data_IF_315481430285
#
_entry.id   IF_315481430285
#
_cell.length_a   1.000
_cell.length_b   1.000
_cell.length_c   1.000
_cell.angle_alpha   90.00
_cell.angle_beta   90.00
_cell.angle_gamma   90.00
#
_symmetry.space_group_name_H-M   'P 1'
#
loop_
_entity.id
_entity.type
_entity.pdbx_description
1 polymer ?
#
# COMPACT_ATOMS: atom_id res chain seq x y z
N UNK A 1 24.71 -5.39 25.76
CA UNK A 1 25.04 -3.97 25.20
C UNK A 1 23.70 -3.21 25.71
N UNK A 2 22.49 -3.80 25.68
CA UNK A 2 21.25 -3.16 25.38
C UNK A 2 20.51 -3.71 26.91
N UNK A 3 21.32 -4.46 27.83
CA UNK A 3 20.58 -5.18 29.47
C UNK A 3 21.18 -4.07 30.25
N UNK A 4 22.64 -3.46 29.91
CA UNK A 4 23.75 -2.77 31.13
C UNK A 4 23.15 -0.97 30.68
N UNK A 5 22.73 -1.24 29.58
CA UNK A 5 21.59 0.57 29.56
C UNK A 5 20.61 0.55 30.06
N UNK A 6 19.55 -0.54 30.18
CA UNK A 6 18.57 -0.59 31.12
C UNK A 6 18.90 -0.47 32.66
N UNK A 7 19.66 -1.34 32.80
CA UNK A 7 20.22 -1.75 33.95
C UNK A 7 20.86 0.35 35.00
N UNK A 8 21.34 0.77 34.26
CA UNK A 8 21.78 2.37 34.29
C UNK A 8 20.89 2.81 34.85
N UNK A 9 19.34 2.60 33.59
CA UNK A 9 18.37 3.28 33.84
C UNK A 9 17.55 2.96 34.99
N UNK A 10 17.22 2.17 35.60
CA UNK A 10 16.92 2.01 36.67
C UNK A 10 15.80 1.12 37.33
N UNK A 11 15.71 0.01 35.67
CA UNK A 11 15.24 -0.89 35.88
C UNK A 11 15.80 -2.56 36.28
N UNK A 12 14.89 -3.14 37.24
CA UNK A 12 15.43 -3.89 37.69
C UNK A 12 16.21 -5.42 37.10
N UNK A 13 16.54 -6.17 37.26
CA UNK A 13 17.09 -7.35 36.12
C UNK A 13 15.99 -8.48 36.10
N UNK A 14 14.81 -8.65 37.17
CA UNK A 14 13.81 -9.13 36.88
C UNK A 14 12.76 -8.81 35.91
N UNK A 15 12.86 -7.31 35.28
CA UNK A 15 12.08 -7.30 34.61
C UNK A 15 12.64 -7.12 33.04
N UNK A 16 13.58 -8.09 33.13
CA UNK A 16 14.39 -7.75 31.96
C UNK A 16 13.97 -8.79 31.34
N UNK A 17 13.29 -8.70 29.81
CA UNK A 17 13.05 -10.19 29.63
C UNK A 17 13.91 -10.95 29.15
N UNK A 18 13.94 -12.39 29.76
CA UNK A 18 14.93 -13.63 29.97
C UNK A 18 14.39 -13.97 28.27
N UNK A 19 15.49 -13.77 27.28
CA UNK A 19 15.97 -14.49 25.80
C UNK A 19 15.61 -15.97 25.94
N UNK A 20 14.07 -16.30 26.10
CA UNK A 20 14.20 -17.58 25.72
C UNK A 20 14.65 -17.86 24.28
N UNK A 21 15.61 -18.92 24.48
CA UNK A 21 16.11 -19.82 23.44
C UNK A 21 15.15 -20.68 22.89
N UNK A 22 14.34 -20.68 21.60
CA UNK A 22 13.85 -21.62 21.50
C UNK A 22 14.92 -23.18 21.28
N UNK A 23 13.88 -24.50 21.70
CA UNK A 23 14.64 -25.59 21.91
C UNK A 23 14.67 -25.93 20.86
N UNK A 24 15.49 -27.08 20.34
CA UNK A 24 15.83 -27.09 18.91
C UNK A 24 15.33 -27.69 18.39
N UNK A 25 14.18 -28.52 19.02
CA UNK A 25 13.32 -29.35 18.02
C UNK A 25 12.26 -28.19 17.34
N UNK A 26 12.04 -26.88 17.78
CA UNK A 26 11.36 -25.67 16.70
C UNK A 26 12.03 -25.35 15.91
N UNK A 27 13.56 -25.28 15.93
CA UNK A 27 14.56 -24.46 14.57
C UNK A 27 14.19 -25.57 13.50
N UNK A 28 14.19 -26.90 13.21
CA UNK A 28 13.89 -27.89 12.76
C UNK A 28 12.71 -27.52 12.04
N UNK A 29 11.62 -27.54 12.62
CA UNK A 29 10.17 -27.90 12.34
C UNK A 29 9.88 -26.30 11.34
N UNK A 30 10.45 -25.02 11.65
CA UNK A 30 10.39 -23.71 10.85
C UNK A 30 11.15 -24.08 9.64
N UNK A 31 12.42 -24.40 9.64
CA UNK A 31 12.96 -24.51 8.19
C UNK A 31 12.12 -25.40 7.34
N UNK A 32 11.50 -26.47 7.30
CA UNK A 32 10.60 -27.58 6.94
C UNK A 32 9.57 -27.26 6.59
N UNK A 33 8.83 -25.89 7.37
CA UNK A 33 7.67 -25.03 7.09
C UNK A 33 7.58 -23.94 6.03
N UNK A 34 9.51 -23.63 5.74
CA UNK A 34 9.56 -22.35 5.38
C UNK A 34 9.49 -22.80 3.64
N UNK A 35 9.34 -24.48 3.56
CA UNK A 35 9.67 -24.83 1.77
C UNK A 35 8.20 -24.87 1.11
N UNK A 36 7.09 -24.60 2.05
CA UNK A 36 5.66 -24.87 1.71
C UNK A 36 5.14 -23.31 1.37
N UNK A 37 4.33 -23.37 0.42
CA UNK A 37 3.42 -21.99 -0.12
C UNK A 37 2.73 -21.76 0.95
N UNK A 38 2.30 -20.73 1.56
CA UNK A 38 1.21 -19.99 2.35
C UNK A 38 0.02 -19.78 2.12
N UNK A 39 -0.48 -20.40 2.36
CA UNK A 39 -2.09 -20.34 2.57
C UNK A 39 -2.61 -19.22 3.61
N UNK A 40 -3.16 -17.88 3.16
CA UNK A 40 -3.32 -16.89 3.72
C UNK A 40 -4.98 -17.20 4.14
N UNK A 41 -5.31 -17.23 5.55
CA UNK A 41 -6.76 -16.86 5.71
C UNK A 41 -7.07 -16.03 6.90
N UNK A 42 -7.86 -15.31 7.26
CA UNK A 42 -8.43 -13.93 8.41
C UNK A 42 -8.44 -15.28 9.55
N UNK A 43 -7.71 -15.02 10.84
CA UNK A 43 -8.51 -15.29 11.73
C UNK A 43 -9.75 -14.82 12.42
N UNK A 44 -10.52 -16.38 12.10
CA UNK A 44 -11.88 -15.67 13.27
C UNK A 44 -12.42 -16.96 14.21
N UNK A 45 -11.65 -17.91 14.01
CA UNK A 45 -11.59 -19.04 15.89
C UNK A 45 -10.40 -20.24 15.41
N UNK A 46 -10.34 -20.56 16.52
CA UNK A 46 -9.06 -21.49 16.59
C UNK A 46 -9.89 -22.96 16.01
N UNK A 47 -11.02 -23.41 16.55
CA UNK A 47 -12.01 -24.17 15.75
C UNK A 47 -12.17 -24.64 14.22
N UNK A 48 -12.26 -22.99 13.72
CA UNK A 48 -12.39 -22.75 12.14
C UNK A 48 -10.86 -23.54 11.63
N UNK A 49 -10.00 -22.36 12.02
CA UNK A 49 -8.29 -23.19 12.00
C UNK A 49 -8.19 -24.53 11.96
N UNK A 50 -8.98 -24.74 12.70
CA UNK A 50 -8.84 -26.85 13.19
C UNK A 50 -9.36 -27.06 12.05
N UNK A 51 -10.82 -26.90 11.60
CA UNK A 51 -11.29 -27.18 10.38
C UNK A 51 -10.52 -27.03 9.09
N UNK A 52 -10.25 -26.02 9.02
CA UNK A 52 -9.15 -25.80 8.07
C UNK A 52 -7.64 -26.85 7.27
N UNK A 53 -7.64 -26.81 8.54
CA UNK A 53 -6.00 -27.68 8.61
C UNK A 53 -6.53 -29.09 8.05
N UNK A 54 -7.34 -29.65 8.68
CA UNK A 54 -8.07 -30.72 8.61
C UNK A 54 -8.49 -31.23 7.48
N UNK A 55 -9.23 -29.80 6.05
CA UNK A 55 -9.30 -30.41 4.81
C UNK A 55 -8.08 -30.22 3.91
N UNK A 56 -7.01 -29.27 4.67
CA UNK A 56 -6.06 -29.40 3.82
C UNK A 56 -4.89 -30.99 4.21
N UNK A 57 -5.03 -31.40 5.25
CA UNK A 57 -5.23 -33.10 5.27
C UNK A 57 -5.52 -33.83 4.91
N UNK A 58 -6.88 -33.55 4.52
CA UNK A 58 -7.79 -34.30 4.02
C UNK A 58 -7.56 -34.40 2.21
N UNK A 59 -7.35 -33.35 1.66
CA UNK A 59 -6.63 -33.05 0.10
C UNK A 59 -5.52 -33.49 0.28
N UNK A 60 -5.00 -33.93 0.64
CA UNK A 60 -3.40 -34.49 0.87
C UNK A 60 -2.15 -33.32 0.43
N UNK A 61 -2.44 -31.87 0.98
CA UNK A 61 -1.73 -30.54 0.78
C UNK A 61 -0.77 -30.21 2.09
N UNK A 62 -0.74 -31.37 3.21
CA UNK A 62 -0.20 -30.92 3.80
C UNK A 62 1.67 -31.13 4.18
N UNK A 63 1.85 -31.53 3.04
CA UNK A 63 3.44 -31.23 2.40
C UNK A 63 3.55 -30.20 1.85
N UNK A 64 3.02 -29.78 1.16
CA UNK A 64 2.78 -28.29 0.15
C UNK A 64 2.35 -27.09 0.86
N UNK A 65 1.62 -27.07 1.26
CA UNK A 65 0.39 -26.06 1.90
C UNK A 65 0.58 -25.40 3.10
N UNK A 66 1.02 -24.53 3.74
CA UNK A 66 0.89 -24.16 5.35
C UNK A 66 -0.36 -23.26 5.46
N UNK A 67 -1.11 -23.19 6.36
CA UNK A 67 -2.13 -22.38 6.68
C UNK A 67 -1.23 -20.66 7.57
N UNK A 68 -1.53 -19.58 7.44
CA UNK A 68 -1.29 -18.74 7.96
C UNK A 68 -2.35 -17.81 8.07
N UNK A 69 -2.83 -18.01 9.81
CA UNK A 69 -3.97 -16.94 10.25
C UNK A 69 -3.38 -15.99 10.12
N UNK A 70 -4.11 -14.92 9.38
CA UNK A 70 -4.11 -13.35 9.28
C UNK A 70 -4.28 -12.99 10.53
N UNK A 71 -3.86 -12.17 11.67
CA UNK A 71 -4.45 -11.84 12.45
C UNK A 71 -5.52 -10.72 12.39
N UNK A 72 -6.90 -11.10 13.11
CA UNK A 72 -7.58 -9.38 13.24
C UNK A 72 -6.65 -8.12 12.93
N UNK A 73 -7.36 -7.05 12.47
CA UNK A 73 -6.61 -5.63 12.98
C UNK A 73 -6.36 -5.44 14.23
N UNK A 74 -5.48 -5.19 14.52
CA UNK A 74 -5.52 -5.18 16.22
C UNK A 74 -5.57 -3.54 16.20
N UNK A 75 -5.66 -3.47 17.46
CA UNK A 75 -5.78 -1.67 18.28
C UNK A 75 -4.49 -0.94 17.66
N UNK A 76 -3.48 -2.03 17.63
CA UNK A 76 -2.51 -1.06 17.23
C UNK A 76 -2.53 -0.39 15.49
N UNK A 77 -3.15 -1.42 14.84
CA UNK A 77 -3.41 -1.12 13.47
C UNK A 77 -4.67 -0.05 13.31
N UNK A 78 -5.60 -0.14 14.29
CA UNK A 78 -6.46 0.36 14.17
C UNK A 78 -6.37 2.23 14.70
N UNK A 79 -5.58 1.99 15.72
CA UNK A 79 -5.29 3.52 16.43
C UNK A 79 -3.66 3.87 15.92
N UNK A 80 -2.97 3.17 15.98
CA UNK A 80 -1.96 3.80 14.75
C UNK A 80 -2.04 3.87 13.26
N UNK A 81 -3.27 4.53 13.13
CA UNK A 81 -2.87 5.54 11.95
C UNK A 81 -1.68 6.44 12.24
N UNK A 82 -1.31 7.00 11.21
CA UNK A 82 -0.23 7.95 10.95
C UNK A 82 -0.03 8.96 11.75
N UNK A 83 0.07 8.41 13.05
CA UNK A 83 -0.47 9.92 14.25
C UNK A 83 0.60 11.39 14.01
N UNK A 84 1.98 11.17 13.48
CA UNK A 84 2.13 12.00 13.06
C UNK A 84 1.80 13.16 11.68
N UNK A 85 1.00 12.25 10.95
CA UNK A 85 0.75 12.96 9.83
C UNK A 85 -0.48 13.00 9.38
N UNK A 86 -1.40 12.35 10.37
CA UNK A 86 -3.01 12.37 9.86
C UNK A 86 -3.87 13.91 10.26
N UNK A 87 -2.48 15.08 11.03
CA UNK A 87 -3.44 16.69 11.18
C UNK A 87 -3.41 17.07 9.75
N UNK A 88 -5.00 17.15 10.13
CA UNK A 88 -6.36 18.18 9.03
C UNK A 88 -5.12 18.95 8.64
N UNK A 89 -5.11 19.35 7.59
CA UNK A 89 -4.25 20.66 7.14
C UNK A 89 -5.27 21.37 6.99
N UNK A 90 -5.08 22.48 7.90
CA UNK A 90 -5.98 23.29 8.27
C UNK A 90 -5.15 24.38 6.82
N UNK A 91 -3.93 24.14 6.31
CA UNK A 91 -3.41 25.15 5.20
C UNK A 91 -4.57 25.88 4.49
N UNK A 92 -5.08 26.24 4.27
CA UNK A 92 -6.51 26.77 3.48
C UNK A 92 -6.33 26.69 1.91
N UNK A 93 -4.97 26.58 1.54
CA UNK A 93 -4.45 26.29 0.17
C UNK A 93 -4.27 24.79 -0.17
N UNK A 94 -4.71 23.86 0.06
CA UNK A 94 -4.62 22.95 0.00
C UNK A 94 -4.96 22.19 -1.56
N UNK A 95 -4.01 21.97 -2.74
CA UNK A 95 -4.07 21.72 -4.35
C UNK A 95 -5.12 20.67 -4.80
N UNK A 96 -5.14 19.39 -3.86
CA UNK A 96 -6.06 18.51 -3.77
C UNK A 96 -7.44 18.61 -3.51
N UNK A 97 -7.90 19.62 -2.74
CA UNK A 97 -9.24 19.67 -2.24
C UNK A 97 -10.14 20.72 -3.58
N UNK A 98 -9.64 21.09 -4.67
CA UNK A 98 -10.53 21.51 -5.50
C UNK A 98 -10.81 20.23 -6.44
N UNK A 99 -10.14 18.95 -6.62
CA UNK A 99 -10.57 17.96 -7.13
C UNK A 99 -11.44 17.09 -6.23
N UNK A 100 -10.83 16.77 -4.44
CA UNK A 100 -10.91 15.54 -3.71
C UNK A 100 -12.04 16.55 -3.16
N UNK A 101 -12.02 15.29 -1.71
CA UNK A 101 -12.83 15.26 -0.56
C UNK A 101 -12.22 15.82 0.39
N UNK A 102 -12.94 16.85 1.21
CA UNK A 102 -12.51 16.93 2.46
C UNK A 102 -11.37 15.79 3.15
N UNK A 103 -10.00 16.11 3.34
CA UNK A 103 -9.42 15.28 4.21
C UNK A 103 -8.38 14.19 3.37
N UNK A 104 -8.91 14.42 2.20
CA UNK A 104 -7.53 13.75 0.89
C UNK A 104 -6.43 14.26 1.03
N UNK A 105 -5.83 15.52 1.40
CA UNK A 105 -5.08 16.35 1.08
C UNK A 105 -3.94 14.80 2.37
N UNK A 106 -4.59 15.13 3.07
CA UNK A 106 -3.60 14.22 4.56
C UNK A 106 -4.08 12.66 4.35
N UNK A 107 -4.25 11.99 3.52
CA UNK A 107 -4.34 10.56 3.01
C UNK A 107 -3.12 10.19 2.70
N UNK A 108 -3.07 8.87 3.19
CA UNK A 108 -2.07 8.54 3.11
C UNK A 108 -2.30 6.70 3.02
N UNK A 109 -1.17 6.25 2.23
CA UNK A 109 -1.25 4.77 1.87
C UNK A 109 -2.43 5.01 0.89
N UNK A 110 -2.11 5.61 -0.30
CA UNK A 110 -3.22 5.85 -1.45
C UNK A 110 -2.49 5.90 -2.94
N UNK A 111 -3.15 5.04 -3.38
CA UNK A 111 -2.73 5.28 -5.18
C UNK A 111 -4.31 6.09 -5.87
N UNK A 112 -3.42 6.78 -6.57
CA UNK A 112 -4.13 8.11 -6.90
C UNK A 112 -3.66 8.78 -8.83
N UNK A 113 -4.46 8.93 -9.08
CA UNK A 113 -4.79 9.36 -10.31
C UNK A 113 -4.26 10.70 -10.40
N UNK A 114 -3.28 11.28 -11.51
CA UNK A 114 -3.21 13.13 -11.58
C UNK A 114 -3.22 13.12 -13.26
N UNK A 115 -4.19 13.79 -13.56
CA UNK A 115 -4.83 14.22 -14.64
C UNK A 115 -4.49 15.72 -15.14
N UNK A 116 -3.40 15.50 -16.52
CA UNK A 116 -2.96 17.29 -17.20
C UNK A 116 -4.56 17.54 -17.44
N UNK A 117 -5.21 18.70 -17.30
CA UNK A 117 -6.68 19.48 -17.88
C UNK A 117 -6.80 19.56 -19.53
N UNK A 118 -5.48 19.18 -20.17
CA UNK A 118 -5.48 19.18 -21.35
C UNK A 118 -5.59 18.14 -22.71
N UNK A 119 -5.13 16.85 -21.69
CA UNK A 119 -4.66 15.81 -22.46
C UNK A 119 -4.44 14.38 -21.70
N UNK A 120 -3.40 14.45 -20.49
CA UNK A 120 -3.10 12.93 -20.29
C UNK A 120 -3.14 12.89 -18.91
N UNK A 121 -3.14 11.74 -18.33
CA UNK A 121 -3.18 11.13 -17.10
C UNK A 121 -2.02 10.22 -16.76
N UNK A 122 -1.61 10.05 -15.74
CA UNK A 122 -0.69 9.42 -14.54
C UNK A 122 -1.04 9.06 -13.27
N UNK A 123 -0.60 7.79 -13.45
CA UNK A 123 -1.15 7.10 -11.96
C UNK A 123 0.00 6.73 -10.78
N UNK A 124 -0.50 7.01 -9.82
CA UNK A 124 0.76 6.44 -8.72
C UNK A 124 0.59 6.02 -7.51
N UNK A 125 1.78 5.64 -6.73
CA UNK A 125 1.39 5.35 -4.96
C UNK A 125 2.08 6.65 -4.12
N UNK A 126 1.43 6.52 -2.92
CA UNK A 126 2.39 6.78 -1.84
C UNK A 126 1.52 6.30 -0.64
N UNK A 127 3.08 6.19 0.05
CA UNK A 127 3.14 5.74 2.05
C UNK A 127 2.65 7.35 2.29
N UNK A 128 3.19 8.04 1.67
CA UNK A 128 3.25 9.64 2.46
C UNK A 128 2.16 10.42 2.41
N UNK A 129 1.54 11.43 3.34
CA UNK A 129 0.27 12.16 3.09
C UNK A 129 0.40 12.64 1.55
N UNK A 130 -0.68 12.73 0.61
CA UNK A 130 -0.75 13.09 -0.64
C UNK A 130 -0.17 14.71 -0.99
N UNK A 131 -0.80 15.64 -0.41
CA UNK A 131 -0.08 16.33 -0.34
C UNK A 131 0.94 16.78 -0.49
N UNK A 132 1.91 15.80 -0.31
CA UNK A 132 3.38 15.73 0.36
C UNK A 132 4.26 15.65 -1.07
N UNK A 133 3.45 14.78 -1.59
CA UNK A 133 3.81 14.01 -3.06
C UNK A 133 2.84 15.00 -4.70
N UNK A 134 2.17 15.48 -4.00
CA UNK A 134 1.19 16.35 -4.89
C UNK A 134 2.30 18.04 -5.04
N UNK A 135 3.07 18.24 -4.18
CA UNK A 135 3.65 19.23 -3.94
C UNK A 135 4.55 19.33 -4.79
N UNK A 136 5.19 18.10 -4.53
CA UNK A 136 6.50 17.78 -5.36
C UNK A 136 6.48 17.85 -6.35
N UNK A 137 5.45 16.68 -7.38
CA UNK A 137 4.87 16.96 -8.56
C UNK A 137 4.95 18.35 -9.36
N UNK A 138 4.49 18.99 -8.13
CA UNK A 138 4.07 20.65 -8.60
C UNK A 138 5.64 21.17 -9.14
N UNK A 139 6.24 21.37 -8.22
CA UNK A 139 7.71 21.44 -8.23
C UNK A 139 8.25 21.15 -9.28
N UNK A 140 8.71 20.12 -9.61
CA UNK A 140 8.87 19.33 -11.01
C UNK A 140 8.18 19.92 -12.03
N UNK A 141 7.20 19.95 -12.08
CA UNK A 141 6.48 20.72 -13.48
C UNK A 141 6.70 22.01 -13.50
N UNK A 142 6.80 22.88 -12.88
CA UNK A 142 7.19 24.30 -12.80
C UNK A 142 8.69 24.36 -12.84
N UNK A 143 9.22 23.73 -12.80
CA UNK A 143 10.85 23.24 -12.83
C UNK A 143 11.11 22.74 -14.36
N UNK A 144 9.95 22.51 -14.98
CA UNK A 144 9.98 21.44 -16.60
C UNK A 144 11.22 20.40 -16.18
N UNK A 145 10.85 19.79 -15.33
CA UNK A 145 12.28 18.62 -15.04
C UNK A 145 12.09 17.56 -16.17
N UNK A 146 12.19 17.61 -16.83
CA UNK A 146 12.24 16.09 -18.35
C UNK A 146 12.67 14.70 -18.02
N UNK A 147 13.41 14.54 -16.35
CA UNK A 147 13.37 14.12 -16.20
C UNK A 147 12.44 12.80 -15.25
N UNK A 148 11.68 13.62 -14.94
CA UNK A 148 10.01 13.19 -14.46
C UNK A 148 9.34 12.93 -15.41
N UNK A 149 8.22 11.96 -15.06
CA UNK A 149 7.03 11.86 -16.20
C UNK A 149 6.72 12.88 -16.54
N UNK A 150 6.00 13.95 -15.67
CA UNK A 150 5.31 15.21 -15.71
C UNK A 150 5.87 16.05 -16.43
N UNK A 151 7.41 16.60 -16.30
CA UNK A 151 8.00 17.70 -16.91
C UNK A 151 8.39 17.28 -18.42
N UNK A 152 8.89 15.95 -18.44
CA UNK A 152 8.83 15.42 -19.57
C UNK A 152 7.20 15.46 -20.65
N UNK A 153 6.02 15.14 -19.74
CA UNK A 153 4.79 15.86 -20.81
C UNK A 153 4.82 17.07 -20.97
N UNK A 154 5.20 17.94 -20.04
CA UNK A 154 4.77 19.61 -20.20
C UNK A 154 5.41 19.54 -21.57
N UNK A 155 7.25 19.29 -21.48
CA UNK A 155 7.94 19.47 -22.66
C UNK A 155 7.39 19.19 -23.91
N UNK A 156 6.94 17.97 -24.09
CA UNK A 156 6.42 16.88 -25.49
C UNK A 156 5.20 17.42 -25.54
N UNK A 157 4.08 17.74 -24.36
CA UNK A 157 2.45 18.00 -25.27
C UNK A 157 2.32 19.26 -25.35
N UNK A 158 2.87 20.11 -24.17
CA UNK A 158 2.55 21.61 -24.38
C UNK A 158 3.47 22.39 -24.95
N UNK A 159 4.59 22.23 -25.19
CA UNK A 159 6.08 22.78 -25.85
C UNK A 159 6.23 23.57 -24.53
N UNK A 160 6.46 23.33 -23.28
CA UNK A 160 7.06 23.92 -21.96
C UNK A 160 5.82 24.93 -21.53
N UNK A 161 4.64 24.88 -22.19
CA UNK A 161 4.00 25.83 -21.54
C UNK A 161 3.29 25.53 -20.02
N UNK A 162 3.03 26.06 -18.94
CA UNK A 162 2.86 25.71 -17.52
C UNK A 162 1.25 25.34 -17.66
N UNK A 163 0.76 23.70 -17.23
CA UNK A 163 -0.29 23.55 -17.42
C UNK A 163 -1.16 23.32 -15.93
N UNK A 164 -2.30 22.95 -15.99
CA UNK A 164 -3.31 22.63 -14.55
C UNK A 164 -3.31 20.99 -14.42
N UNK A 165 -3.28 20.80 -13.45
CA UNK A 165 -3.12 19.71 -12.81
C UNK A 165 -4.29 18.83 -11.91
N UNK A 166 -5.43 18.62 -12.54
CA UNK A 166 -6.45 17.69 -11.62
C UNK A 166 -5.88 16.22 -10.52
N UNK A 167 -6.45 15.81 -9.42
CA UNK A 167 -5.63 14.72 -8.47
C UNK A 167 -7.18 13.80 -8.23
N UNK A 168 -7.15 13.00 -8.73
CA UNK A 168 -8.26 11.93 -7.72
C UNK A 168 -7.70 10.63 -7.17
N UNK A 169 -8.29 10.21 -6.36
CA UNK A 169 -7.86 8.92 -4.89
C UNK A 169 -8.93 7.76 -6.16
N UNK A 170 -7.62 7.41 -6.57
CA UNK A 170 -8.28 5.66 -6.96
C UNK A 170 -8.54 4.94 -5.78
N UNK A 171 -7.34 4.18 -4.88
CA UNK A 171 -7.78 2.97 -3.71
C UNK A 171 -6.80 4.00 -2.57
N UNK A 172 -7.31 3.35 -1.40
CA UNK A 172 -6.42 3.93 0.23
C UNK A 172 -6.42 2.24 0.19
N UNK A 173 -4.90 1.59 0.31
CA UNK A 173 -4.04 0.47 1.10
C UNK A 173 -3.03 0.81 1.89
N UNK A 174 -3.37 0.69 2.79
CA UNK A 174 -2.04 0.79 4.16
C UNK A 174 -1.07 -0.20 3.74
N UNK A 175 -1.07 -1.27 3.55
CA UNK A 175 -0.06 -2.51 3.17
C UNK A 175 0.60 -1.63 1.46
N UNK A 176 1.87 -1.83 2.13
CA UNK A 176 2.74 -1.53 0.79
C UNK A 176 2.79 -2.03 -0.27
N UNK A 177 3.22 -3.94 -0.23
CA UNK A 177 2.93 -4.67 -1.24
C UNK A 177 1.58 -4.87 -1.78
N UNK A 178 0.58 -5.01 -1.74
CA UNK A 178 -0.64 -4.52 -2.02
C UNK A 178 -1.09 -3.13 -2.53
N UNK A 179 -0.70 -2.02 -1.78
CA UNK A 179 -0.77 -1.12 -2.82
C UNK A 179 -0.04 -0.83 -3.83
N UNK A 180 1.77 -0.94 -4.14
CA UNK A 180 2.30 -1.31 -5.27
C UNK A 180 1.16 -2.22 -6.19
N UNK A 181 0.81 -3.36 -6.13
CA UNK A 181 0.17 -4.01 -6.78
C UNK A 181 -1.16 -3.48 -7.15
N UNK A 182 -1.63 -2.69 -6.65
CA UNK A 182 -2.89 -2.50 -6.73
C UNK A 182 -2.39 -0.62 -7.68
N UNK A 183 -1.45 0.02 -7.46
CA UNK A 183 -0.77 1.05 -8.69
C UNK A 183 -0.46 0.01 -9.95
N UNK A 184 0.04 -0.59 -9.94
CA UNK A 184 0.55 -2.11 -10.97
C UNK A 184 -0.83 -2.13 -12.02
N UNK A 185 -1.85 -2.59 -11.59
CA UNK A 185 -3.02 -2.91 -11.95
C UNK A 185 -3.52 -1.99 -12.50
N UNK A 186 -4.03 -0.95 -11.96
CA UNK A 186 -4.36 0.31 -11.86
C UNK A 186 -3.68 1.25 -13.90
N UNK A 187 -2.19 0.69 -13.54
CA UNK A 187 -1.52 1.44 -14.68
C UNK A 187 -1.86 0.27 -16.01
N UNK A 188 -2.22 -0.81 -15.63
CA UNK A 188 -2.58 -1.82 -16.92
C UNK A 188 -4.01 -1.63 -17.35
N UNK A 189 -4.53 -1.50 -16.73
CA UNK A 189 -6.03 -1.18 -16.11
C UNK A 189 -6.56 -0.08 -17.55
N UNK A 190 -6.10 1.29 -17.42
CA UNK A 190 -5.99 2.58 -17.43
C UNK A 190 -5.01 2.79 -18.55
N UNK A 191 -3.90 2.37 -18.91
CA UNK A 191 -2.69 2.50 -19.62
C UNK A 191 -2.27 3.86 -20.01
N UNK A 192 -2.37 4.55 -18.52
CA UNK A 192 -1.92 6.07 -18.23
C UNK A 192 -0.92 6.34 -19.39
N UNK A 193 -0.79 7.70 -20.50
CA UNK A 193 0.02 8.03 -21.17
C UNK A 193 1.22 8.56 -21.02
N UNK A 194 1.43 8.99 -19.57
CA UNK A 194 2.03 9.84 -18.52
C UNK A 194 3.22 8.89 -17.88
N UNK A 195 3.24 7.59 -17.61
CA UNK A 195 3.36 6.86 -16.71
C UNK A 195 4.46 5.94 -17.74
N UNK A 196 5.89 6.02 -17.65
CA UNK A 196 6.68 5.66 -18.20
C UNK A 196 6.67 3.99 -18.00
N UNK A 197 6.91 3.18 -19.45
CA UNK A 197 6.58 1.77 -19.57
C UNK A 197 7.66 1.05 -18.68
N UNK A 198 8.61 1.22 -18.46
CA UNK A 198 9.51 0.87 -17.35
C UNK A 198 9.16 0.61 -16.14
N UNK A 199 7.82 1.74 -15.40
CA UNK A 199 7.42 1.77 -14.50
C UNK A 199 6.13 1.01 -14.27
N UNK A 200 5.47 -0.08 -15.41
CA UNK A 200 4.90 -0.47 -15.21
C UNK A 200 5.23 -2.39 -15.18
N UNK A 201 4.81 -2.79 -14.34
CA UNK A 201 5.70 -3.49 -12.99
C UNK A 201 5.05 -5.66 -14.37
N UNK A 202 5.72 -6.24 -14.58
CA UNK A 202 5.27 -6.97 -15.14
C UNK A 202 4.33 -8.10 -14.63
N UNK A 203 3.74 -7.55 -13.08
CA UNK A 203 2.96 -8.38 -12.19
C UNK A 203 1.72 -8.41 -12.85
N UNK A 204 1.74 -7.21 -14.14
CA UNK A 204 0.46 -7.10 -14.87
C UNK A 204 -0.32 -8.31 -16.12
N UNK A 205 0.90 -9.38 -16.34
CA UNK A 205 0.60 -10.02 -17.37
C UNK A 205 -0.74 -11.43 -16.34
N UNK A 206 -0.66 -11.55 -15.26
CA UNK A 206 -0.81 -12.62 -14.66
C UNK A 206 -2.27 -12.16 -13.83
N UNK A 207 -2.28 -10.72 -13.38
CA UNK A 207 -3.62 -10.11 -12.46
C UNK A 207 -4.54 -9.64 -13.82
N UNK A 208 -3.86 -9.30 -15.33
CA UNK A 208 -4.86 -8.43 -15.77
C UNK A 208 -6.47 -9.31 -16.33
N UNK A 209 -6.25 -10.77 -16.15
CA UNK A 209 -7.86 -11.22 -16.18
C UNK A 209 -9.15 -11.16 -15.36
N UNK A 210 -8.77 -10.09 -13.94
CA UNK A 210 -9.38 -10.04 -13.17
C UNK A 210 -9.51 -8.53 -12.18
N UNK A 211 -10.13 -8.11 -13.43
CA UNK A 211 -10.08 -6.35 -12.41
C UNK A 211 -11.57 -6.51 -11.48
N UNK A 212 -12.63 -7.41 -11.86
CA UNK A 212 -13.76 -7.43 -10.70
C UNK A 212 -13.26 -7.36 -9.22
N UNK A 213 -12.60 -8.75 -9.87
CA UNK A 213 -12.08 -9.34 -8.13
C UNK A 213 -11.02 -8.12 -6.99
N UNK A 214 -10.77 -7.03 -7.90
CA UNK A 214 -9.95 -6.09 -7.45
C UNK A 214 -10.76 -4.92 -6.92
N UNK A 215 -12.42 -4.77 -7.44
CA UNK A 215 -13.12 -3.43 -7.27
C UNK A 215 -12.85 -2.37 -7.96
N UNK A 216 -12.02 -2.52 -9.44
CA UNK A 216 -11.68 -1.26 -10.23
C UNK A 216 -12.76 -1.18 -10.85
N UNK A 217 -13.68 0.01 -10.40
CA UNK A 217 -14.79 0.28 -11.53
C UNK A 217 -14.38 1.89 -11.93
N UNK A 218 -14.58 1.80 -12.99
CA UNK A 218 -14.10 3.02 -13.85
C UNK A 218 -15.04 4.33 -13.80
N UNK A 219 -16.48 3.90 -13.40
CA UNK A 219 -17.36 5.06 -13.25
C UNK A 219 -17.61 5.79 -11.95
N UNK A 220 -16.29 5.17 -10.89
CA UNK A 220 -16.77 6.10 -9.58
C UNK A 220 -17.69 6.51 -9.21
N UNK A 221 -18.95 5.30 -9.53
CA UNK A 221 -20.01 5.10 -8.67
C UNK A 221 -19.58 4.59 -7.09
N UNK A 222 -19.46 5.17 -6.29
CA UNK A 222 -19.73 4.88 -4.66
C UNK A 222 -21.18 3.90 -5.00
N UNK A 223 -20.45 2.86 -4.13
CA UNK A 223 -22.42 1.94 -3.86
C UNK A 223 -22.74 2.37 -2.39
N UNK A 224 -23.68 3.62 -2.83
CA UNK A 224 -24.00 4.12 -1.10
C UNK A 224 -24.92 2.56 -0.62
N UNK A 225 -24.06 2.56 0.49
CA UNK A 225 -24.44 1.03 1.08
C UNK A 225 -25.33 2.01 2.16
N UNK A 226 -26.55 1.40 2.09
CA UNK A 226 -27.54 1.61 2.86
C UNK A 226 -27.48 0.78 4.11
#
# INVERSE_FOLDING_TARGET
>A
MASRIALSNGYTSDSLPKQRRPPAGAQRRTEQERTKIPFLVPFITDALSAQVRECIRKADLEGLVRLVNIPPANLRTQLVRNRLYDRASDTPSCMVRPFGKEGDCTASGVVYLITCTECNEDIGETGRPLWVRVKKHMDELRRCQICTPLGEHRQRSHGGAMVGVAITILAREVDIAARKTLEALWIAFKNPAINRREERVALTQELAPFPDLCGLDPEGRQTEGR
#
